data_IF_262647357680
#
_entry.id   IF_262647357680
#
_cell.length_a   1.000
_cell.length_b   1.000
_cell.length_c   1.000
_cell.angle_alpha   90.00
_cell.angle_beta   90.00
_cell.angle_gamma   90.00
#
_symmetry.space_group_name_H-M   'P 1'
#
loop_
_entity.id
_entity.type
_entity.pdbx_description
1 polymer ?
#
# COMPACT_ATOMS: atom_id res chain seq x y z
N UNK A 1 37.18 -2.60 -38.90
CA UNK A 1 35.66 -3.11 -38.27
C UNK A 1 35.78 -4.15 -37.48
N UNK A 2 36.96 -5.20 -37.11
CA UNK A 2 37.26 -6.22 -36.61
C UNK A 2 36.96 -5.09 -35.23
N UNK A 3 37.47 -4.10 -34.58
CA UNK A 3 38.12 -3.72 -33.34
C UNK A 3 37.06 -3.04 -33.15
N UNK A 4 35.72 -2.25 -33.49
CA UNK A 4 34.72 -1.62 -33.27
C UNK A 4 33.48 -2.31 -32.60
N UNK A 5 33.76 -3.64 -33.04
CA UNK A 5 32.38 -4.61 -32.56
C UNK A 5 32.93 -5.12 -31.56
N UNK A 6 34.33 -5.29 -31.00
CA UNK A 6 34.88 -5.81 -29.87
C UNK A 6 34.26 -4.66 -28.71
N UNK A 7 34.25 -3.47 -29.35
CA UNK A 7 34.73 -2.18 -28.15
C UNK A 7 32.58 -2.02 -27.99
N UNK A 8 32.01 -2.12 -28.78
CA UNK A 8 30.21 -2.83 -28.92
C UNK A 8 29.83 -3.63 -27.53
N UNK A 9 30.84 -4.56 -27.67
CA UNK A 9 30.38 -6.35 -27.04
C UNK A 9 30.88 -6.19 -25.36
N UNK A 10 32.18 -5.18 -25.29
CA UNK A 10 32.28 -4.65 -24.35
C UNK A 10 31.24 -3.77 -23.35
N UNK A 11 31.02 -3.10 -24.35
CA UNK A 11 30.09 -2.34 -23.70
C UNK A 11 28.73 -2.67 -23.61
N UNK A 12 28.12 -3.53 -23.94
CA UNK A 12 27.21 -4.18 -23.61
C UNK A 12 27.20 -5.53 -22.74
N UNK A 13 28.37 -6.11 -22.54
CA UNK A 13 29.28 -6.44 -21.41
C UNK A 13 29.17 -5.69 -19.86
N UNK A 14 29.04 -4.31 -19.91
CA UNK A 14 29.23 -3.44 -19.20
C UNK A 14 28.29 -3.05 -18.36
N UNK A 15 27.20 -2.99 -19.62
CA UNK A 15 25.85 -2.52 -19.25
C UNK A 15 25.17 -3.17 -18.54
N UNK A 16 25.30 -4.83 -19.23
CA UNK A 16 24.89 -6.02 -18.67
C UNK A 16 25.28 -6.28 -17.22
N UNK A 17 26.22 -5.79 -16.76
CA UNK A 17 27.28 -6.35 -15.58
C UNK A 17 26.15 -5.09 -14.38
N UNK A 18 26.07 -3.63 -14.74
CA UNK A 18 25.27 -2.94 -14.31
C UNK A 18 23.74 -2.52 -14.04
N UNK A 19 23.10 -3.52 -14.69
CA UNK A 19 21.54 -3.99 -15.05
C UNK A 19 21.39 -4.75 -13.57
N UNK A 20 22.48 -5.44 -12.94
CA UNK A 20 22.36 -6.40 -11.96
C UNK A 20 22.08 -6.08 -10.06
N UNK A 21 22.06 -4.72 -10.66
CA UNK A 21 21.76 -4.21 -9.02
C UNK A 21 20.85 -4.45 -8.28
N UNK A 22 21.10 -6.08 -8.05
CA UNK A 22 19.59 -6.83 -7.29
C UNK A 22 20.13 -7.07 -6.05
N UNK A 23 19.28 -6.08 -5.11
CA UNK A 23 19.86 -5.86 -3.59
C UNK A 23 19.17 -7.23 -3.11
N UNK A 24 20.03 -8.25 -2.79
CA UNK A 24 20.25 -8.92 -1.72
C UNK A 24 19.66 -8.99 -0.77
N UNK A 25 18.64 -8.95 -0.19
CA UNK A 25 17.57 -9.02 0.90
C UNK A 25 18.82 -9.95 2.07
N UNK A 26 19.06 -9.46 3.31
CA UNK A 26 20.05 -9.96 4.08
C UNK A 26 19.51 -11.26 4.79
N UNK A 27 18.99 -12.17 4.25
CA UNK A 27 18.28 -13.53 5.03
C UNK A 27 19.37 -13.55 6.44
N UNK A 28 18.41 -13.04 7.21
CA UNK A 28 18.38 -13.28 8.99
C UNK A 28 18.24 -14.79 9.56
N UNK A 29 20.20 -14.89 10.26
CA UNK A 29 19.74 -16.39 11.01
C UNK A 29 20.11 -16.65 12.51
N UNK A 30 19.10 -17.00 13.22
CA UNK A 30 19.36 -17.38 14.63
C UNK A 30 19.98 -18.57 14.55
N UNK A 31 20.99 -18.93 15.48
CA UNK A 31 21.55 -20.30 15.68
C UNK A 31 20.95 -20.59 17.37
N UNK A 32 20.21 -21.61 17.05
CA UNK A 32 19.10 -22.28 18.31
C UNK A 32 20.61 -22.36 19.75
N UNK A 33 20.52 -22.16 20.62
CA UNK A 33 21.04 -22.07 21.71
C UNK A 33 20.45 -23.35 22.73
N UNK A 34 21.17 -23.82 23.89
CA UNK A 34 20.56 -24.81 24.76
C UNK A 34 19.61 -24.45 25.65
N UNK A 35 18.59 -24.93 25.50
CA UNK A 35 17.20 -24.72 26.36
C UNK A 35 15.97 -23.43 25.23
N UNK A 36 16.66 -23.73 24.19
CA UNK A 36 15.79 -22.63 23.14
C UNK A 36 14.64 -23.18 22.78
N UNK A 37 13.28 -22.67 22.50
CA UNK A 37 12.14 -23.25 21.39
C UNK A 37 11.46 -22.32 20.58
N UNK A 38 10.93 -22.81 19.85
CA UNK A 38 10.27 -21.80 18.73
C UNK A 38 9.95 -20.70 19.30
N UNK A 39 8.92 -20.84 20.20
CA UNK A 39 7.77 -20.13 21.20
C UNK A 39 9.00 -19.14 22.21
N UNK A 40 9.91 -19.18 22.55
CA UNK A 40 10.87 -18.33 22.78
C UNK A 40 11.42 -17.53 22.38
N UNK A 41 12.20 -17.77 20.53
CA UNK A 41 12.53 -17.39 20.22
C UNK A 41 11.82 -16.37 19.23
N UNK A 42 10.80 -16.69 18.86
CA UNK A 42 9.91 -16.08 17.82
C UNK A 42 9.73 -14.39 18.75
N UNK A 43 9.16 -13.90 20.00
CA UNK A 43 9.07 -12.77 20.48
C UNK A 43 10.70 -11.85 20.06
N UNK A 44 11.62 -12.60 20.54
CA UNK A 44 13.15 -11.61 20.00
C UNK A 44 13.41 -11.03 19.08
N UNK A 45 12.23 -11.81 18.11
CA UNK A 45 12.81 -10.81 16.82
C UNK A 45 10.94 -10.60 15.95
N UNK A 46 9.99 -9.93 17.31
CA UNK A 46 9.04 -9.43 16.99
C UNK A 46 8.49 -10.14 16.45
N UNK A 47 8.20 -11.43 16.33
CA UNK A 47 7.30 -12.15 15.32
C UNK A 47 6.16 -12.52 16.59
N UNK A 48 5.15 -12.50 15.33
CA UNK A 48 3.35 -12.78 16.37
C UNK A 48 3.40 -14.12 17.13
N UNK A 49 4.41 -15.38 16.93
CA UNK A 49 4.03 -16.38 17.45
C UNK A 49 5.10 -17.49 17.00
N UNK A 50 5.55 -18.42 17.49
CA UNK A 50 6.25 -19.52 16.87
C UNK A 50 5.94 -19.98 15.76
N UNK A 51 4.45 -19.98 15.02
CA UNK A 51 3.79 -20.80 14.20
C UNK A 51 4.90 -20.01 12.93
N UNK A 52 5.04 -18.76 12.89
CA UNK A 52 5.54 -17.93 12.27
C UNK A 52 7.03 -18.34 11.66
N UNK A 53 7.75 -18.52 12.69
CA UNK A 53 8.99 -18.43 13.00
C UNK A 53 9.08 -19.75 12.14
N UNK A 54 8.11 -21.22 12.54
CA UNK A 54 8.17 -22.44 12.02
C UNK A 54 7.78 -22.69 10.44
N UNK A 55 7.01 -21.57 9.92
CA UNK A 55 6.36 -21.67 8.72
C UNK A 55 7.46 -21.39 7.78
N UNK A 56 8.63 -20.35 8.19
CA UNK A 56 9.21 -20.03 7.65
C UNK A 56 10.81 -21.45 7.26
N UNK A 57 10.61 -22.07 7.75
CA UNK A 57 11.38 -23.69 8.22
C UNK A 57 10.92 -24.70 8.25
N UNK A 58 9.42 -25.05 7.68
CA UNK A 58 9.47 -26.44 7.31
C UNK A 58 9.99 -27.00 6.65
N UNK A 59 10.52 -26.79 5.69
CA UNK A 59 11.94 -27.75 5.29
C UNK A 59 12.82 -27.70 6.01
N UNK A 60 12.63 -27.39 7.10
CA UNK A 60 14.45 -27.81 8.10
C UNK A 60 13.86 -28.28 9.55
N UNK A 61 12.95 -27.76 9.77
CA UNK A 61 11.67 -28.58 11.13
C UNK A 61 11.31 -29.17 10.48
N UNK A 62 10.93 -30.63 10.78
CA UNK A 62 10.34 -31.79 10.76
C UNK A 62 8.99 -31.90 11.90
N UNK A 63 9.40 -31.82 13.02
CA UNK A 63 8.32 -31.72 14.35
C UNK A 63 8.98 -29.95 15.00
N UNK A 64 7.55 -29.60 15.35
CA UNK A 64 7.75 -28.11 15.67
C UNK A 64 8.11 -28.03 17.26
N UNK A 65 7.77 -28.93 17.84
CA UNK A 65 8.89 -29.28 19.33
C UNK A 65 10.03 -29.83 19.56
N UNK A 66 10.93 -30.12 18.20
CA UNK A 66 11.70 -30.30 18.29
C UNK A 66 12.74 -29.59 17.44
N UNK A 67 13.65 -28.62 18.41
CA UNK A 67 14.60 -27.82 17.32
C UNK A 67 15.73 -28.08 18.35
N UNK A 68 17.38 -27.78 17.90
CA UNK A 68 18.46 -28.64 18.50
C UNK A 68 19.51 -27.69 18.60
N UNK A 69 20.43 -27.32 19.93
CA UNK A 69 21.30 -26.51 19.80
C UNK A 69 22.19 -26.64 18.84
N UNK A 70 22.86 -25.35 18.14
CA UNK A 70 23.97 -25.34 17.05
C UNK A 70 22.67 -25.06 15.37
N UNK A 71 21.41 -25.56 15.93
CA UNK A 71 20.37 -25.70 14.65
C UNK A 71 20.32 -23.97 13.91
N UNK A 72 20.17 -24.12 12.49
CA UNK A 72 20.19 -22.56 12.12
C UNK A 72 19.04 -22.21 11.43
N UNK A 73 18.30 -21.40 12.20
CA UNK A 73 16.51 -20.87 11.89
C UNK A 73 16.73 -19.99 10.87
N UNK A 74 15.86 -19.85 9.87
CA UNK A 74 16.05 -18.18 9.01
C UNK A 74 14.83 -18.00 9.68
N UNK A 75 14.66 -16.29 9.84
CA UNK A 75 14.08 -15.40 10.75
C UNK A 75 12.88 -14.70 9.89
N UNK A 76 12.21 -14.88 9.47
CA UNK A 76 11.25 -14.13 8.61
C UNK A 76 11.34 -12.61 8.80
N UNK A 77 11.40 -11.71 7.48
CA UNK A 77 11.24 -10.05 8.02
C UNK A 77 9.34 -9.82 7.86
N UNK A 78 9.63 -8.42 8.05
CA UNK A 78 8.09 -8.58 7.63
C UNK A 78 7.29 -8.34 6.34
N UNK A 79 8.40 -8.78 5.30
CA UNK A 79 7.86 -8.55 4.03
C UNK A 79 7.23 -10.12 3.56
N UNK A 80 8.02 -10.71 4.45
CA UNK A 80 7.74 -12.62 4.62
C UNK A 80 6.25 -12.93 4.84
N UNK A 81 5.81 -13.34 3.79
CA UNK A 81 4.56 -13.78 3.46
C UNK A 81 3.95 -14.23 4.86
N UNK A 82 3.00 -13.63 5.55
CA UNK A 82 2.66 -13.87 6.77
C UNK A 82 0.83 -14.46 6.91
N UNK A 83 0.63 -15.97 7.28
CA UNK A 83 -0.78 -16.68 7.11
C UNK A 83 -1.25 -16.29 8.44
N UNK A 84 -2.28 -15.10 8.41
CA UNK A 84 -3.29 -15.22 9.21
C UNK A 84 -4.17 -16.10 9.16
N UNK A 85 -4.10 -16.83 10.30
CA UNK A 85 -5.07 -17.97 10.57
C UNK A 85 -6.03 -17.25 11.53
N UNK A 86 -6.15 -16.70 12.62
CA UNK A 86 -6.67 -16.27 13.30
C UNK A 86 -7.32 -14.72 13.45
N UNK A 87 -8.51 -14.44 13.02
CA UNK A 87 -8.96 -12.80 12.90
C UNK A 87 -8.93 -12.16 14.24
N UNK A 88 -8.95 -13.05 15.34
CA UNK A 88 -8.57 -12.42 17.21
C UNK A 88 -7.10 -12.42 17.30
N UNK A 89 -6.28 -12.70 17.13
CA UNK A 89 -5.35 -13.04 17.02
C UNK A 89 -4.07 -11.57 17.00
N UNK A 90 -3.07 -11.56 18.63
CA UNK A 90 -2.61 -10.33 18.48
C UNK A 90 -2.71 -9.09 17.81
N UNK A 91 -4.24 -8.54 18.66
CA UNK A 91 -4.58 -7.46 18.85
C UNK A 91 -3.45 -6.03 18.47
N UNK A 92 -3.27 -5.03 18.09
CA UNK A 92 -3.10 -3.84 17.72
C UNK A 92 -2.64 -3.15 19.00
N UNK A 93 -2.02 -2.84 19.97
CA UNK A 93 -1.80 -1.94 20.73
C UNK A 93 -1.28 -0.19 20.62
N UNK A 94 -1.42 -0.30 19.93
CA UNK A 94 -0.19 1.48 19.27
C UNK A 94 -1.53 2.12 19.08
N UNK A 95 -0.98 3.41 18.99
CA UNK A 95 -1.86 4.60 18.27
C UNK A 95 -2.27 4.60 16.64
N UNK A 96 -3.27 5.53 16.52
CA UNK A 96 -3.69 5.23 14.81
C UNK A 96 -2.39 6.19 14.37
N UNK A 97 -1.43 7.07 14.69
CA UNK A 97 -0.09 8.20 14.16
C UNK A 97 0.92 6.87 13.78
N UNK A 98 1.26 5.70 15.23
CA UNK A 98 1.65 4.48 14.47
C UNK A 98 1.69 3.34 14.16
N UNK A 99 0.62 3.45 13.67
CA UNK A 99 -0.02 2.41 12.38
C UNK A 99 0.01 3.13 11.18
N UNK A 100 -0.21 3.95 10.96
CA UNK A 100 -0.34 5.19 10.06
C UNK A 100 0.84 5.17 9.22
N UNK A 101 2.35 5.31 10.05
CA UNK A 101 3.45 5.28 9.78
C UNK A 101 4.17 3.56 10.16
N UNK A 102 4.03 2.80 10.50
CA UNK A 102 4.37 1.54 10.45
C UNK A 102 3.76 1.26 8.76
N UNK A 103 2.42 1.43 8.11
CA UNK A 103 1.71 1.12 7.04
C UNK A 103 2.42 2.00 6.15
N UNK A 104 3.24 2.81 5.96
CA UNK A 104 3.96 3.49 5.40
C UNK A 104 2.80 4.22 4.46
N UNK A 105 1.64 4.91 4.94
CA UNK A 105 1.29 5.85 4.26
C UNK A 105 1.92 7.29 3.97
N UNK A 106 1.62 8.04 2.95
CA UNK A 106 2.46 9.48 3.00
C UNK A 106 1.72 10.37 3.61
N UNK A 107 2.64 11.39 4.24
CA UNK A 107 2.45 12.13 5.74
C UNK A 107 0.76 12.93 5.19
N UNK A 108 0.37 13.56 3.62
CA UNK A 108 -0.73 14.01 3.71
C UNK A 108 -1.91 12.72 3.56
N UNK A 109 -1.95 11.79 3.00
CA UNK A 109 -2.72 10.49 3.71
C UNK A 109 -3.30 10.45 4.64
N UNK A 110 -2.26 10.31 5.65
CA UNK A 110 -2.25 9.70 6.87
C UNK A 110 -2.56 10.78 7.66
N UNK A 111 -2.83 12.09 7.48
CA UNK A 111 -3.42 13.33 8.01
C UNK A 111 -4.84 13.19 7.93
N UNK A 112 -5.21 13.21 6.30
CA UNK A 112 -6.62 12.87 5.89
C UNK A 112 -7.39 11.52 6.53
N UNK A 113 -6.74 10.22 6.81
CA UNK A 113 -7.03 9.48 7.33
C UNK A 113 -7.97 9.97 8.83
N UNK A 114 -6.74 10.38 9.67
CA UNK A 114 -6.89 10.71 11.42
C UNK A 114 -8.28 12.23 11.07
N UNK A 115 -8.12 12.36 10.12
CA UNK A 115 -8.96 13.50 9.97
C UNK A 115 -10.48 13.33 9.71
N UNK A 116 -10.71 11.99 8.69
CA UNK A 116 -12.02 11.42 8.95
C UNK A 116 -12.56 10.40 10.27
N UNK A 117 -11.47 9.94 10.37
CA UNK A 117 -11.84 8.89 11.61
C UNK A 117 -11.95 9.62 12.68
N UNK A 118 -11.30 11.28 13.48
CA UNK A 118 -12.18 12.11 14.39
C UNK A 118 -13.42 12.80 13.80
N UNK A 119 -13.81 12.69 13.06
CA UNK A 119 -15.06 12.99 12.23
C UNK A 119 -16.27 11.76 12.21
N UNK A 120 -15.28 10.66 12.35
CA UNK A 120 -16.28 8.71 12.27
C UNK A 120 -17.05 8.86 10.73
N UNK A 121 -16.22 9.46 9.60
CA UNK A 121 -16.68 9.88 8.31
C UNK A 121 -16.21 8.95 7.67
N UNK A 122 -16.56 7.68 7.70
CA UNK A 122 -16.13 5.87 7.17
C UNK A 122 -16.50 6.07 6.03
N UNK A 123 -16.50 5.28 4.96
CA UNK A 123 -16.39 5.29 3.98
C UNK A 123 -17.14 3.84 3.28
N UNK A 124 -17.78 3.38 4.45
CA UNK A 124 -18.57 2.04 4.59
C UNK A 124 -17.56 0.93 5.26
N UNK A 125 -17.98 -0.65 5.06
CA UNK A 125 -17.63 -1.67 5.19
C UNK A 125 -16.28 -2.33 4.29
N UNK A 126 -15.56 -3.24 4.40
CA UNK A 126 -15.21 -4.22 4.01
C UNK A 126 -14.86 -5.14 4.55
N UNK A 127 -14.78 -6.17 4.00
CA UNK A 127 -15.19 -7.98 4.25
C UNK A 127 -13.88 -8.54 3.78
N UNK A 128 -12.82 -8.68 4.34
CA UNK A 128 -11.53 -9.34 4.62
C UNK A 128 -12.13 -10.71 3.86
N UNK A 129 -11.52 -11.13 3.38
CA UNK A 129 -12.34 -12.78 2.38
C UNK A 129 -10.91 -13.71 2.99
N UNK A 130 -10.61 -15.25 2.75
CA UNK A 130 -9.59 -15.57 2.65
C UNK A 130 -8.98 -15.93 1.38
N UNK A 131 -8.14 -15.82 1.22
CA UNK A 131 -6.98 -15.07 -0.04
C UNK A 131 -6.28 -13.61 -0.08
N UNK A 132 -7.11 -13.36 0.74
CA UNK A 132 -7.00 -11.44 0.43
C UNK A 132 -5.86 -11.09 0.96
N UNK A 133 -4.97 -10.46 0.21
CA UNK A 133 -3.69 -9.69 0.44
C UNK A 133 -3.75 -8.33 1.19
N UNK A 134 -3.09 -8.06 2.43
CA UNK A 134 -3.01 -6.82 2.53
C UNK A 134 -1.38 -6.24 3.72
N UNK A 135 -1.15 -5.17 4.00
CA UNK A 135 -0.41 -5.23 5.25
C UNK A 135 -1.10 -4.88 6.44
N UNK A 136 -0.97 -5.57 7.39
CA UNK A 136 -1.24 -5.67 8.87
C UNK A 136 -0.57 -5.42 9.35
N UNK A 137 -0.77 -4.04 10.58
CA UNK A 137 -0.20 -3.90 12.13
C UNK A 137 -0.75 -4.96 13.34
N UNK A 138 0.14 -5.20 13.97
CA UNK A 138 -0.05 -6.67 15.41
C UNK A 138 0.35 -6.24 16.22
N UNK A 139 -0.16 -6.68 17.63
CA UNK A 139 0.52 -5.87 19.00
C UNK A 139 1.09 -4.61 18.86
N UNK A 140 2.50 -4.61 19.26
CA UNK A 140 2.81 -3.35 19.54
C UNK A 140 3.69 -3.36 18.42
N UNK A 141 4.07 -2.31 17.67
CA UNK A 141 4.60 -2.00 16.80
C UNK A 141 5.70 -3.03 15.93
N UNK A 142 4.52 -3.62 15.42
CA UNK A 142 4.73 -5.02 14.36
C UNK A 142 3.92 -4.85 13.43
N UNK A 143 4.40 -4.88 12.28
CA UNK A 143 3.85 -4.76 11.07
C UNK A 143 4.24 -6.12 10.21
N UNK A 144 3.19 -6.62 9.24
CA UNK A 144 3.34 -7.68 8.43
C UNK A 144 2.84 -6.67 6.91
N UNK A 145 3.61 -6.46 6.04
CA UNK A 145 3.37 -6.12 4.79
C UNK A 145 2.51 -7.39 3.51
N UNK A 146 3.11 -8.52 3.94
CA UNK A 146 2.47 -9.85 3.00
C UNK A 146 1.56 -10.19 3.94
N UNK A 147 0.61 -9.85 4.26
CA UNK A 147 -0.55 -10.63 5.18
C UNK A 147 -1.42 -11.60 4.03
N UNK A 148 -1.56 -13.12 4.12
CA UNK A 148 -2.89 -13.68 3.94
C UNK A 148 -3.68 -13.78 4.87
N UNK A 149 -4.92 -13.52 4.56
CA UNK A 149 -6.16 -13.72 5.25
C UNK A 149 -6.20 -15.47 4.84
N UNK A 150 -6.03 -16.43 5.49
CA UNK A 150 -5.93 -18.00 5.63
C UNK A 150 -6.68 -18.61 6.97
N UNK A 151 -8.20 -18.20 6.56
CA UNK A 151 -9.12 -18.69 7.46
C UNK A 151 -9.14 -20.26 7.05
N UNK A 152 -9.39 -21.35 8.29
CA UNK A 152 -9.90 -22.65 8.23
C UNK A 152 -10.81 -22.69 7.55
N UNK A 153 -12.17 -22.05 8.16
CA UNK A 153 -13.33 -21.87 7.25
C UNK A 153 -13.73 -20.79 6.33
N UNK A 154 -13.89 -21.08 4.99
CA UNK A 154 -13.63 -20.13 3.62
C UNK A 154 -14.94 -19.05 3.91
N UNK A 155 -15.94 -19.54 4.87
CA UNK A 155 -17.14 -18.80 4.78
C UNK A 155 -16.94 -17.88 5.73
N UNK A 156 -15.98 -18.10 6.61
CA UNK A 156 -15.61 -16.89 7.69
C UNK A 156 -15.36 -15.52 6.81
N UNK A 157 -15.50 -14.46 7.13
CA UNK A 157 -15.50 -13.27 6.59
C UNK A 157 -15.03 -11.94 8.11
N UNK A 158 -13.57 -11.33 7.97
CA UNK A 158 -13.36 -10.37 8.89
C UNK A 158 -14.02 -8.91 8.55
N UNK A 159 -15.31 -8.66 8.87
CA UNK A 159 -15.72 -7.05 9.01
C UNK A 159 -15.06 -6.29 9.26
N UNK A 160 -14.78 -5.08 8.63
CA UNK A 160 -13.74 -4.06 8.74
C UNK A 160 -14.77 -2.59 8.40
N UNK A 161 -14.14 -1.42 9.17
CA UNK A 161 -14.36 -0.34 8.76
C UNK A 161 -13.45 0.30 7.65
N UNK A 162 -14.09 0.78 6.48
CA UNK A 162 -13.39 0.86 5.65
C UNK A 162 -12.84 2.89 5.37
N UNK A 163 -11.81 3.38 5.12
CA UNK A 163 -11.65 4.71 4.81
C UNK A 163 -11.29 4.79 3.63
N UNK A 164 -11.58 5.75 2.88
CA UNK A 164 -10.45 6.04 1.32
C UNK A 164 -10.20 7.41 1.58
N UNK A 165 -8.66 7.64 0.94
CA UNK A 165 -8.26 8.60 0.57
C UNK A 165 -7.72 8.77 -0.71
N UNK A 166 -8.28 9.91 -1.61
CA UNK A 166 -8.03 10.02 -3.33
C UNK A 166 -7.11 11.11 -3.18
N UNK A 167 -5.78 11.21 -3.27
CA UNK A 167 -5.02 12.32 -3.78
C UNK A 167 -4.43 11.73 -5.45
N UNK A 168 -4.47 12.99 -5.90
CA UNK A 168 -3.95 13.02 -7.75
C UNK A 168 -4.76 11.66 -7.98
N UNK A 169 -4.57 11.00 -8.60
CA UNK A 169 -4.64 9.58 -9.47
C UNK A 169 -4.47 8.22 -8.70
N UNK A 170 -4.58 8.60 -7.21
CA UNK A 170 -4.39 7.31 -6.58
C UNK A 170 -5.11 7.15 -5.34
N UNK A 171 -5.92 5.62 -5.12
CA UNK A 171 -6.55 5.64 -4.02
C UNK A 171 -5.79 5.16 -2.57
N UNK A 172 -5.85 5.35 -1.41
CA UNK A 172 -5.31 4.70 -0.63
C UNK A 172 -6.63 4.32 0.39
N UNK A 173 -6.31 3.06 0.47
CA UNK A 173 -7.80 2.10 1.66
C UNK A 173 -6.56 1.78 3.17
N UNK A 174 -7.34 2.36 3.89
CA UNK A 174 -7.40 1.96 5.40
C UNK A 174 -8.21 1.27 5.94
N UNK A 175 -8.33 0.39 6.60
CA UNK A 175 -8.98 -0.75 6.79
C UNK A 175 -9.08 -0.60 8.66
N UNK A 176 -10.14 -0.73 9.37
CA UNK A 176 -10.09 -0.98 11.09
C UNK A 176 -11.00 -2.26 10.89
N UNK A 177 -10.61 -3.50 11.03
CA UNK A 177 -11.53 -4.83 11.42
C UNK A 177 -11.99 -4.84 12.52
N UNK A 178 -13.11 -5.32 12.84
CA UNK A 178 -14.08 -5.05 14.14
C UNK A 178 -13.29 -5.78 15.34
N UNK A 179 -12.59 -7.40 14.49
CA UNK A 179 -12.57 -8.48 15.95
C UNK A 179 -11.24 -8.14 16.59
N UNK A 180 -10.42 -7.44 15.81
CA UNK A 180 -8.95 -7.36 16.37
C UNK A 180 -8.28 -5.82 16.20
N UNK A 181 -8.80 -4.99 15.61
CA UNK A 181 -8.46 -3.85 15.85
C UNK A 181 -7.33 -2.96 14.76
N UNK A 182 -6.88 -4.13 14.01
CA UNK A 182 -5.20 -4.21 13.13
C UNK A 182 -5.57 -2.99 12.61
N UNK A 183 -4.86 -2.03 12.21
CA UNK A 183 -4.93 -1.51 11.01
C UNK A 183 -4.86 -2.10 9.99
N UNK A 184 -5.24 -1.54 8.65
CA UNK A 184 -4.48 -2.43 7.71
C UNK A 184 -4.88 -1.75 6.04
N UNK A 185 -3.76 -1.54 5.37
CA UNK A 185 -3.86 -1.20 3.91
C UNK A 185 -4.12 -2.28 3.08
N UNK A 186 -4.84 -1.67 2.22
CA UNK A 186 -5.17 -2.27 1.28
C UNK A 186 -3.80 -2.09 -0.49
N UNK A 187 -3.57 -2.57 -1.31
CA UNK A 187 -2.60 -2.06 -1.89
C UNK A 187 -3.31 -0.54 -2.80
N UNK A 188 -2.32 -0.01 -3.00
CA UNK A 188 -3.03 1.70 -3.70
C UNK A 188 -3.78 1.43 -5.19
N UNK A 189 -4.61 1.75 -5.44
CA UNK A 189 -5.41 1.47 -7.17
C UNK A 189 -5.24 2.97 -7.34
N UNK A 190 -4.57 2.81 -8.58
CA UNK A 190 -4.64 4.10 -9.70
C UNK A 190 -5.53 4.13 -9.98
N UNK A 191 -6.69 5.35 -10.32
CA UNK A 191 -7.79 5.64 -10.42
C UNK A 191 -7.60 6.27 -12.35
N UNK A 192 -8.41 6.09 -13.28
CA UNK A 192 -8.15 6.81 -14.78
C UNK A 192 -8.72 7.94 -14.29
N UNK A 193 -7.85 8.91 -14.28
CA UNK A 193 -8.68 10.34 -14.75
C UNK A 193 -9.09 10.38 -15.98
N UNK A 194 -10.17 10.23 -16.00
CA UNK A 194 -11.51 10.75 -17.83
C UNK A 194 -10.49 11.82 -17.55
N UNK A 195 -10.15 12.11 -18.92
CA UNK A 195 -10.10 13.70 -19.15
C UNK A 195 -10.97 14.25 -19.30
N UNK A 196 -11.50 15.78 -19.21
CA UNK A 196 -12.31 16.43 -18.85
C UNK A 196 -12.93 16.41 -20.39
N UNK A 197 -14.05 16.64 -20.61
CA UNK A 197 -14.98 16.23 -22.08
C UNK A 197 -14.33 17.73 -22.55
N UNK A 198 -14.50 17.45 -23.96
CA UNK A 198 -13.80 18.56 -24.69
C UNK A 198 -14.42 19.37 -24.76
N UNK A 199 -13.87 21.29 -24.35
CA UNK A 199 -15.21 21.92 -23.93
C UNK A 199 -16.27 21.90 -25.29
N UNK A 200 -17.52 22.06 -24.75
CA UNK A 200 -18.52 22.10 -25.90
C UNK A 200 -18.22 23.19 -26.76
N UNK A 201 -18.24 23.20 -27.60
CA UNK A 201 -18.00 24.35 -28.68
C UNK A 201 -18.97 24.92 -28.32
N UNK A 202 -18.96 26.16 -27.30
CA UNK A 202 -20.32 27.12 -27.18
C UNK A 202 -20.13 27.74 -28.87
N UNK A 203 -21.77 27.43 -29.38
CA UNK A 203 -22.07 28.33 -30.89
C UNK A 203 -21.24 29.64 -30.15
N UNK A 204 -20.63 29.98 -31.34
CA UNK A 204 -20.14 31.65 -31.76
C UNK A 204 -21.27 32.39 -31.27
N UNK A 205 -21.34 33.17 -30.34
CA UNK A 205 -22.73 34.42 -30.30
C UNK A 205 -22.11 35.17 -31.59
N UNK A 206 -23.68 35.59 -31.81
CA UNK A 206 -23.55 36.43 -33.17
C UNK A 206 -23.13 37.58 -32.76
N UNK A 207 -22.06 37.73 -33.19
CA UNK A 207 -21.36 39.50 -33.49
C UNK A 207 -22.57 40.44 -33.37
N UNK A 208 -22.50 40.80 -32.50
CA UNK A 208 -23.43 42.31 -32.20
C UNK A 208 -23.42 42.54 -33.71
N UNK A 209 -24.75 42.60 -33.91
CA UNK A 209 -24.69 43.80 -35.43
C UNK A 209 -24.53 45.39 -34.92
N UNK A 210 -23.64 45.78 -35.70
CA UNK A 210 -23.32 47.40 -35.64
C UNK A 210 -24.63 48.45 -36.13
N UNK A 211 -25.81 48.89 -35.40
CA UNK A 211 -26.57 49.68 -35.54
C UNK A 211 -26.15 50.68 -36.08
N UNK A 212 -25.55 51.13 -37.59
CA UNK A 212 -25.57 52.82 -37.84
C UNK A 212 -26.52 53.29 -37.80
N UNK A 213 -26.02 54.47 -37.00
CA UNK A 213 -26.80 55.38 -36.15
C UNK A 213 -26.73 56.23 -37.42
N UNK A 214 -27.93 56.80 -38.45
CA UNK A 214 -27.80 57.50 -39.67
C UNK A 214 -28.04 58.92 -39.05
N UNK A 215 -26.77 59.26 -39.20
CA UNK A 215 -26.68 61.33 -38.72
C UNK A 215 -27.18 61.91 -39.77
N UNK A 216 -28.40 62.51 -39.26
CA UNK A 216 -29.32 63.48 -40.09
C UNK A 216 -28.63 64.66 -40.28
N UNK A 217 -28.77 64.99 -41.16
CA UNK A 217 -27.60 66.37 -41.59
C UNK A 217 -28.60 67.58 -41.47
N UNK A 218 -28.90 68.35 -40.59
CA UNK A 218 -29.69 69.66 -40.69
C UNK A 218 -28.95 70.58 -42.16
N UNK A 219 -30.21 71.21 -43.20
CA UNK A 219 -29.84 72.12 -43.72
C UNK A 219 -29.49 73.28 -43.83
N UNK A 220 -28.90 74.13 -44.24
CA UNK A 220 -28.80 75.59 -43.60
C UNK A 220 -29.64 76.65 -44.25
N UNK A 221 -30.28 77.35 -43.19
CA UNK A 221 -31.68 78.33 -43.74
C UNK A 221 -30.98 79.52 -44.32
N UNK A 222 -31.23 79.60 -45.70
CA UNK A 222 -30.99 80.84 -46.51
C UNK A 222 -31.63 82.15 -46.40
N UNK A 223 -31.27 83.16 -45.25
CA UNK A 223 -31.61 84.57 -45.23
C UNK A 223 -31.99 85.41 -46.54
N UNK A 224 -33.29 85.77 -46.89
CA UNK A 224 -33.43 86.97 -48.12
C UNK A 224 -34.34 87.74 -47.13
#
# INVERSE_FOLDING_TARGET
MKTMKVIGLLAVMLVMVLAFSGTAEATKIHVVKKGEYLSRIAPIYNLSGWKELYSANKDRIKNPDLIYPGQKLVVPDENTEFSFENPGGDKYTGTLEEALDLLDYPEEVSKLFIEKINEDSSDGHHEISKGDRLAMVFGKNKIRRNTVANWKDETVKLASRKYVVIIEDTEYTLLYPFICGNWSRLPDKKIAVTPPPPPKKTAREPEPKIVLEQVETEEPITRK
#
